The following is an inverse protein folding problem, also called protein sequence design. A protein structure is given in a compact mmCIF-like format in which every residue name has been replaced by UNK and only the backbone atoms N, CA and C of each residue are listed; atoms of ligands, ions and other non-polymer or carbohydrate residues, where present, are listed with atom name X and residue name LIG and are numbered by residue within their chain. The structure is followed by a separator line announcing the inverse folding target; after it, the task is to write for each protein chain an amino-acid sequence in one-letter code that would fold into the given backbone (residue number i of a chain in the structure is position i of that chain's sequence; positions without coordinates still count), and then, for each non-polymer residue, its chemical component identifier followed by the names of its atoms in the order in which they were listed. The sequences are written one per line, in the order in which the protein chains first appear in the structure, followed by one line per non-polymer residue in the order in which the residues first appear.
data_IF_174502769556
#
_entry.id   IF_174502769556
#
_cell.length_a   1.000
_cell.length_b   1.000
_cell.length_c   1.000
_cell.angle_alpha   90.00
_cell.angle_beta   90.00
_cell.angle_gamma   90.00
#
_symmetry.space_group_name_H-M   'P 1'
#
loop_
_entity.id
_entity.type
_entity.pdbx_description
1 polymer ?
#
# COMPACT_ATOMS: atom_id res chain seq x y z
N UNK A 1 -15.32 -18.93 -24.69
CA UNK A 1 -14.50 -18.69 -24.72
C UNK A 1 -13.51 -18.28 -23.86
N UNK A 2 -12.77 -19.42 -23.10
CA UNK A 2 -12.13 -19.55 -21.54
C UNK A 2 -10.53 -19.11 -22.04
N UNK A 3 -10.74 -17.54 -21.46
CA UNK A 3 -9.24 -17.21 -21.31
C UNK A 3 -8.15 -17.62 -20.77
N UNK A 4 -7.08 -17.92 -20.87
CA UNK A 4 -5.98 -19.12 -20.44
C UNK A 4 -5.08 -17.87 -20.06
N UNK A 5 -5.04 -17.57 -18.08
CA UNK A 5 -3.77 -16.70 -17.52
C UNK A 5 -2.71 -17.79 -17.43
N UNK A 6 -1.83 -17.28 -17.36
CA UNK A 6 -0.42 -17.52 -16.78
C UNK A 6 0.20 -16.66 -15.69
N UNK A 7 0.28 -17.60 -14.35
CA UNK A 7 0.07 -16.77 -12.88
C UNK A 7 1.55 -17.15 -12.22
N UNK A 8 2.04 -16.41 -11.94
CA UNK A 8 3.42 -16.41 -11.12
C UNK A 8 3.03 -15.28 -9.56
N UNK A 9 3.80 -17.06 -8.13
CA UNK A 9 3.01 -16.20 -7.48
C UNK A 9 4.30 -15.93 -6.59
N UNK A 10 4.81 -14.53 -6.08
CA UNK A 10 5.92 -13.95 -5.39
C UNK A 10 5.37 -13.85 -3.80
N UNK A 11 5.63 -14.45 -2.99
CA UNK A 11 5.41 -14.45 -1.28
C UNK A 11 6.52 -14.66 -0.80
N UNK A 12 6.68 -14.42 0.76
CA UNK A 12 7.51 -14.53 1.56
C UNK A 12 7.27 -15.95 2.15
N UNK A 13 6.23 -16.40 2.38
CA UNK A 13 6.28 -17.54 2.96
C UNK A 13 6.35 -18.90 1.98
N UNK A 14 7.41 -19.68 2.37
CA UNK A 14 7.86 -20.98 1.71
C UNK A 14 7.43 -21.49 2.16
N UNK A 15 6.06 -21.93 2.80
CA UNK A 15 5.21 -22.78 2.64
C UNK A 15 4.37 -23.20 1.97
N UNK A 16 4.30 -21.70 0.42
CA UNK A 16 3.33 -22.13 -0.73
C UNK A 16 4.17 -22.97 -1.74
N UNK A 17 5.55 -23.50 -1.61
CA UNK A 17 6.55 -24.00 -2.42
C UNK A 17 5.49 -25.15 -2.89
N UNK A 18 4.90 -25.96 -2.30
CA UNK A 18 5.10 -27.30 -2.25
C UNK A 18 3.67 -27.57 -3.27
N UNK A 19 3.03 -26.17 -3.63
CA UNK A 19 1.47 -26.18 -3.81
C UNK A 19 1.71 -25.47 -5.31
N UNK A 20 3.06 -25.15 -5.58
CA UNK A 20 3.67 -24.67 -7.06
C UNK A 20 3.99 -25.12 -7.72
N UNK A 21 4.51 -25.33 -8.98
CA UNK A 21 5.39 -25.69 -9.73
C UNK A 21 6.87 -25.16 -9.87
N UNK A 22 7.62 -25.42 -9.59
CA UNK A 22 8.97 -24.81 -9.64
C UNK A 22 9.42 -23.09 -10.44
N UNK A 23 8.74 -23.47 -11.46
CA UNK A 23 8.21 -21.95 -12.62
C UNK A 23 7.19 -20.95 -12.21
N UNK A 24 6.77 -21.43 -10.78
CA UNK A 24 5.16 -20.47 -11.01
C UNK A 24 5.91 -19.90 -9.53
N UNK A 25 6.23 -20.08 -8.77
CA UNK A 25 7.05 -19.65 -7.51
C UNK A 25 8.34 -18.95 -7.08
N UNK A 26 8.26 -17.90 -6.56
CA UNK A 26 9.64 -17.69 -6.08
C UNK A 26 9.60 -16.92 -4.87
N UNK A 27 10.47 -17.51 -3.79
CA UNK A 27 10.49 -16.62 -2.49
C UNK A 27 10.80 -15.52 -2.25
N UNK A 28 9.83 -14.19 -1.70
CA UNK A 28 10.32 -13.07 -2.60
C UNK A 28 9.22 -12.31 -0.78
N UNK A 29 10.56 -10.98 -0.40
CA UNK A 29 9.98 -9.73 -0.02
C UNK A 29 9.55 -8.79 -0.94
N UNK A 30 8.15 -8.37 -0.51
CA UNK A 30 7.49 -7.48 -1.29
C UNK A 30 7.67 -6.13 -0.64
N UNK A 31 8.36 -6.00 0.13
CA UNK A 31 9.26 -4.59 1.20
C UNK A 31 10.22 -4.48 0.78
N UNK A 32 10.94 -5.68 0.63
CA UNK A 32 12.68 -4.75 0.12
C UNK A 32 12.95 -4.92 -0.85
N UNK A 33 12.10 -6.12 -1.70
CA UNK A 33 12.34 -6.31 -3.26
C UNK A 33 13.34 -7.85 -3.55
N UNK A 34 13.24 -8.33 -2.31
CA UNK A 34 14.71 -9.00 -2.11
C UNK A 34 14.30 -10.87 -2.78
N UNK A 35 14.74 -11.77 -3.47
CA UNK A 35 14.81 -12.88 -3.82
C UNK A 35 15.60 -13.69 -2.90
N UNK A 36 14.75 -14.69 -1.60
CA UNK A 36 15.56 -15.63 -1.17
C UNK A 36 16.62 -16.59 -1.76
N UNK A 37 16.16 -17.21 -2.96
CA UNK A 37 16.45 -18.29 -3.93
C UNK A 37 17.38 -17.64 -4.92
N UNK A 38 18.34 -18.10 -5.13
CA UNK A 38 19.30 -17.46 -6.31
C UNK A 38 18.93 -17.71 -7.72
N UNK A 39 17.83 -18.61 -8.02
CA UNK A 39 17.27 -19.20 -9.21
C UNK A 39 15.93 -17.92 -9.44
N UNK A 40 15.50 -17.75 -8.58
CA UNK A 40 14.11 -16.95 -8.43
C UNK A 40 14.25 -15.68 -9.38
N UNK A 41 15.39 -15.02 -9.36
CA UNK A 41 15.67 -13.90 -11.01
C UNK A 41 15.18 -14.75 -12.00
N UNK A 42 15.92 -15.40 -12.06
CA UNK A 42 16.18 -16.40 -13.72
C UNK A 42 14.63 -16.95 -13.87
N UNK A 43 13.68 -17.64 -12.71
CA UNK A 43 12.38 -18.09 -13.46
C UNK A 43 11.00 -17.02 -13.51
N UNK A 44 11.27 -15.90 -12.65
CA UNK A 44 11.17 -14.65 -13.07
C UNK A 44 11.16 -14.01 -14.16
N UNK A 45 12.33 -13.87 -14.86
CA UNK A 45 12.09 -13.36 -16.12
C UNK A 45 11.74 -14.72 -17.17
N UNK A 46 12.06 -15.69 -17.37
CA UNK A 46 11.56 -16.55 -17.83
C UNK A 46 10.14 -16.10 -18.08
N UNK A 47 9.71 -15.89 -16.68
CA UNK A 47 7.91 -16.04 -17.08
C UNK A 47 7.54 -15.01 -17.50
N UNK A 48 8.10 -13.63 -17.10
CA UNK A 48 7.72 -12.14 -18.03
C UNK A 48 8.01 -12.56 -19.33
N UNK A 49 8.67 -12.88 -20.04
CA UNK A 49 9.34 -13.54 -21.36
C UNK A 49 7.99 -14.02 -21.70
N UNK A 50 7.66 -15.11 -21.18
CA UNK A 50 6.42 -15.43 -21.61
C UNK A 50 5.06 -15.32 -21.77
N UNK A 51 4.62 -13.78 -21.42
CA UNK A 51 3.65 -13.51 -21.50
C UNK A 51 4.12 -11.83 -22.37
N UNK A 52 2.47 -11.48 -22.79
CA UNK A 52 2.79 -9.73 -23.47
C UNK A 52 1.85 -8.77 -22.95
N UNK A 53 1.16 -9.26 -21.74
CA UNK A 53 0.43 -8.34 -20.66
C UNK A 53 0.72 -8.59 -19.31
N UNK A 54 0.99 -7.91 -18.48
CA UNK A 54 1.32 -7.59 -17.06
C UNK A 54 0.22 -7.01 -16.34
N UNK A 55 -0.35 -8.08 -15.37
CA UNK A 55 -1.14 -7.34 -14.42
C UNK A 55 -0.37 -7.66 -13.38
N UNK A 56 -0.36 -6.83 -11.98
CA UNK A 56 0.07 -7.21 -10.79
C UNK A 56 -0.89 -7.16 -9.51
N UNK A 57 -1.09 -8.45 -8.92
CA UNK A 57 -1.98 -8.21 -8.16
C UNK A 57 -1.48 -8.41 -6.81
N UNK A 58 -1.99 -7.66 -5.41
CA UNK A 58 -0.92 -7.29 -4.69
C UNK A 58 -2.17 -7.22 -3.23
N UNK A 59 -2.26 -8.09 -1.91
CA UNK A 59 -2.56 -7.87 -1.02
C UNK A 59 -1.34 -7.65 0.11
N UNK A 60 -0.82 -6.74 0.33
CA UNK A 60 -0.24 -6.18 1.31
C UNK A 60 -0.27 -6.68 2.78
N UNK A 61 0.32 -6.81 3.87
CA UNK A 61 0.04 -6.90 4.94
C UNK A 61 -0.52 -5.33 5.64
N UNK A 62 -1.64 -5.34 6.69
CA UNK A 62 -2.03 -3.88 7.24
C UNK A 62 -0.65 -3.29 7.89
N UNK A 63 -0.45 -2.09 7.55
CA UNK A 63 0.42 -0.85 8.19
C UNK A 63 1.73 -1.05 7.59
N UNK A 64 2.04 -1.79 6.86
CA UNK A 64 3.28 -1.44 5.61
C UNK A 64 4.04 -0.14 5.46
N UNK A 65 4.97 -0.02 4.86
CA UNK A 65 4.66 1.62 5.05
C UNK A 65 4.73 1.43 3.26
N UNK A 66 4.20 2.04 2.46
CA UNK A 66 3.48 2.31 0.96
C UNK A 66 4.62 2.80 0.11
N UNK A 67 5.46 3.44 0.65
CA UNK A 67 6.29 3.88 0.03
C UNK A 67 7.56 2.81 -0.63
N UNK A 68 7.52 1.87 0.15
CA UNK A 68 8.74 0.78 0.20
C UNK A 68 7.89 -0.46 -1.09
N UNK A 69 6.78 -0.62 -0.77
CA UNK A 69 5.89 -1.23 -1.52
C UNK A 69 5.94 -0.81 -2.82
N UNK A 70 5.20 -0.01 -3.21
CA UNK A 70 5.24 1.13 -4.70
C UNK A 70 6.84 0.97 -5.16
N UNK A 71 8.26 1.21 -4.35
CA UNK A 71 9.16 0.49 -5.36
C UNK A 71 9.85 -0.60 -5.59
N UNK A 72 9.08 -1.56 -5.10
CA UNK A 72 9.07 -2.70 -5.46
C UNK A 72 8.32 -3.01 -6.35
N UNK A 73 6.73 -2.56 -6.58
CA UNK A 73 6.32 -2.66 -7.82
C UNK A 73 6.64 -2.11 -9.21
N UNK A 74 7.44 -1.20 -8.76
CA UNK A 74 7.89 -0.12 -10.16
C UNK A 74 9.32 -0.88 -10.46
N UNK A 75 9.85 -1.39 -9.37
CA UNK A 75 10.71 -2.28 -9.81
C UNK A 75 9.99 -3.80 -10.79
N UNK A 76 9.36 -4.09 -10.26
CA UNK A 76 9.28 -5.77 -11.10
C UNK A 76 8.23 -5.33 -12.50
N UNK A 77 7.45 -3.74 -12.43
CA UNK A 77 7.13 -3.26 -13.76
C UNK A 77 8.65 -2.98 -14.69
N UNK A 78 9.54 -2.76 -14.18
CA UNK A 78 10.93 -1.98 -15.05
C UNK A 78 11.45 -3.10 -15.42
N UNK A 79 11.47 -4.46 -15.01
CA UNK A 79 11.63 -5.69 -15.32
C UNK A 79 10.88 -6.24 -16.45
N UNK A 80 9.97 -6.09 -16.27
CA UNK A 80 8.69 -6.56 -17.63
C UNK A 80 9.17 -5.43 -18.86
N UNK A 81 9.29 -4.19 -18.49
CA UNK A 81 9.52 -3.49 -19.73
C UNK A 81 10.87 -3.10 -20.39
N UNK A 82 12.04 -4.02 -19.49
CA UNK A 82 13.20 -4.30 -19.90
C UNK A 82 13.30 -5.92 -20.65
N UNK A 83 12.51 -6.25 -20.46
CA UNK A 83 12.35 -7.55 -20.98
C UNK A 83 11.74 -7.94 -22.45
N UNK A 84 10.99 -7.02 -22.54
CA UNK A 84 9.80 -6.46 -23.72
C UNK A 84 10.66 -5.09 -24.66
N UNK A 85 11.83 -4.93 -24.28
CA UNK A 85 12.73 -3.82 -25.12
C UNK A 85 12.08 -2.64 -25.16
N UNK A 86 10.80 -2.06 -24.25
CA UNK A 86 10.45 -0.95 -24.05
C UNK A 86 9.39 -0.52 -25.14
N UNK A 87 8.87 -1.81 -26.13
CA UNK A 87 7.78 -1.54 -26.76
C UNK A 87 6.25 -1.17 -26.18
N UNK A 88 6.03 -1.25 -24.38
CA UNK A 88 5.11 -1.02 -24.22
C UNK A 88 4.57 0.12 -23.98
N UNK A 89 4.21 1.04 -24.61
CA UNK A 89 3.61 2.65 -24.11
C UNK A 89 2.57 2.40 -23.41
N UNK A 90 2.28 1.54 -22.48
CA UNK A 90 0.35 1.75 -21.61
C UNK A 90 1.52 0.94 -20.09
N UNK A 91 2.15 0.63 -19.55
CA UNK A 91 2.22 0.38 -18.38
C UNK A 91 1.86 1.55 -17.55
N UNK A 92 0.08 1.55 -17.10
CA UNK A 92 -0.31 2.21 -16.03
C UNK A 92 0.32 1.54 -14.74
N UNK A 93 1.21 2.22 -14.00
CA UNK A 93 0.68 1.91 -12.59
C UNK A 93 -0.36 2.93 -12.48
N UNK A 94 -1.26 2.28 -11.82
CA UNK A 94 -2.26 3.15 -11.22
C UNK A 94 -2.11 2.99 -9.84
N UNK A 95 -1.21 3.80 -8.94
CA UNK A 95 -1.82 3.52 -7.70
C UNK A 95 -3.15 3.75 -7.79
N UNK A 96 -3.95 3.05 -7.83
CA UNK A 96 -5.82 3.59 -8.19
C UNK A 96 -5.93 4.86 -7.65
N UNK A 97 -6.09 5.83 -8.20
CA UNK A 97 -6.37 7.20 -7.75
C UNK A 97 -7.76 6.70 -6.79
N UNK A 98 -8.37 5.74 -7.30
CA UNK A 98 -9.49 5.19 -5.82
C UNK A 98 -8.66 5.29 -4.25
N UNK A 99 -7.57 4.67 -4.33
CA UNK A 99 -6.88 4.41 -2.96
C UNK A 99 -6.48 5.35 -2.44
N UNK A 100 -5.35 5.69 -2.95
CA UNK A 100 -4.56 6.81 -3.13
C UNK A 100 -4.29 8.47 -3.70
N UNK A 101 -3.90 9.12 -3.41
CA UNK A 101 -3.60 10.71 -3.32
C UNK A 101 -2.47 10.85 -3.05
N UNK A 102 -1.48 12.03 -3.96
CA UNK A 102 -0.43 12.60 -3.97
C UNK A 102 -0.65 13.73 -2.80
N UNK A 103 -0.54 14.30 -1.82
CA UNK A 103 -0.43 15.62 -1.17
C UNK A 103 0.46 16.48 -1.21
N UNK A 104 0.52 17.01 -1.73
CA UNK A 104 1.78 18.27 -1.94
C UNK A 104 1.89 19.51 -0.71
N UNK A 105 0.97 19.62 0.10
CA UNK A 105 1.72 20.07 1.30
C UNK A 105 2.64 19.24 2.32
N UNK A 106 2.35 18.05 1.78
CA UNK A 106 2.73 16.91 2.50
C UNK A 106 4.39 16.26 1.87
N UNK A 107 4.59 16.60 0.56
CA UNK A 107 5.03 15.63 -0.42
C UNK A 107 5.29 13.98 -0.03
N UNK A 108 3.97 13.63 0.06
CA UNK A 108 3.73 12.25 0.21
C UNK A 108 2.08 11.96 -0.43
N UNK A 109 2.23 10.56 -0.48
CA UNK A 109 1.31 9.79 -1.01
C UNK A 109 0.28 9.42 0.14
N UNK A 110 -1.09 9.83 0.16
CA UNK A 110 -1.86 9.70 1.52
C UNK A 110 -2.90 8.69 0.80
N UNK A 111 -3.59 7.95 1.62
CA UNK A 111 -5.32 7.64 1.50
C UNK A 111 -5.73 8.35 0.85
N UNK A 112 -6.59 8.34 0.08
CA UNK A 112 -8.00 9.40 -0.94
C UNK A 112 -8.43 10.38 -0.25
N UNK A 113 -9.14 8.86 1.08
CA UNK A 113 -10.03 9.55 1.61
C UNK A 113 -9.65 11.04 2.91
N UNK A 114 -8.15 10.65 3.22
CA UNK A 114 -7.52 11.14 4.17
C UNK A 114 -7.35 12.51 3.84
N UNK A 115 -7.67 14.02 4.49
CA UNK A 115 -7.66 15.46 4.49
C UNK A 115 -6.49 15.98 5.02
N UNK A 116 -5.94 17.01 4.74
CA UNK A 116 -4.95 17.60 5.27
C UNK A 116 -5.52 18.32 5.89
N UNK A 117 -4.66 18.29 6.94
CA UNK A 117 -5.42 19.36 8.01
C UNK A 117 -4.52 20.58 8.15
N UNK A 118 -4.79 21.93 7.24
CA UNK A 118 -4.12 23.44 7.44
C UNK A 118 -3.50 23.53 8.43
N UNK A 119 -4.13 23.34 9.99
CA UNK A 119 -3.85 24.30 11.31
C UNK A 119 -3.02 23.42 11.83
N UNK A 120 -2.25 22.43 11.65
CA UNK A 120 -1.03 21.03 11.88
C UNK A 120 -0.24 21.17 11.29
N UNK A 121 -0.32 21.30 9.49
CA UNK A 121 0.57 20.83 8.54
C UNK A 121 0.54 19.58 8.15
N UNK A 122 -0.15 18.97 8.58
CA UNK A 122 -0.03 17.57 8.42
C UNK A 122 -1.09 16.15 7.67
N UNK A 123 -1.27 15.31 7.41
CA UNK A 123 -2.30 14.80 6.74
C UNK A 123 -2.19 13.11 8.43
N UNK A 124 -3.01 13.78 8.82
CA UNK A 124 -3.41 12.63 10.02
C UNK A 124 -3.71 11.22 9.30
N UNK A 125 -2.30 10.38 9.93
CA UNK A 125 -2.71 9.31 8.92
C UNK A 125 -4.11 8.31 9.99
N UNK A 126 -4.81 8.17 9.08
CA UNK A 126 -5.76 6.89 9.31
C UNK A 126 -7.07 7.79 7.89
N UNK A 127 -7.87 6.21 7.46
CA UNK A 127 -8.58 6.14 6.58
C UNK A 127 -9.77 6.51 7.58
N UNK A 128 -10.94 6.99 6.84
CA UNK A 128 -12.09 6.88 7.59
C UNK A 128 -12.43 5.79 8.25
N UNK A 129 -12.95 6.17 9.55
CA UNK A 129 -13.48 5.08 10.56
C UNK A 129 -14.62 4.31 9.68
N UNK A 130 -15.02 2.94 10.17
CA UNK A 130 -15.71 2.38 9.18
C UNK A 130 -17.27 2.37 9.55
N UNK A 131 -17.56 4.00 9.89
CA UNK A 131 -18.82 4.62 10.01
C UNK A 131 -18.68 6.06 9.31
N UNK A 132 -17.68 6.46 8.57
CA UNK A 132 -17.65 7.54 7.59
C UNK A 132 -16.76 8.49 8.22
N UNK A 133 -16.37 8.59 9.43
CA UNK A 133 -16.23 9.51 10.34
C UNK A 133 -14.65 9.47 10.26
N UNK A 134 -14.00 11.25 9.91
CA UNK A 134 -12.59 11.44 9.84
C UNK A 134 -12.44 12.27 11.19
N UNK A 135 -10.87 12.34 11.22
CA UNK A 135 -9.74 13.15 11.88
C UNK A 135 -11.00 14.43 12.01
N UNK A 136 -10.65 15.30 13.18
CA UNK A 136 -10.93 16.75 13.41
C UNK A 136 -10.03 17.42 14.02
N UNK A 137 -9.37 18.78 13.99
CA UNK A 137 -8.85 19.61 14.64
C UNK A 137 -9.41 20.14 15.91
N UNK A 138 -8.54 19.97 17.21
CA UNK A 138 -8.79 20.09 17.94
C UNK A 138 -8.30 21.63 18.61
N UNK A 139 -9.13 22.83 18.05
CA UNK A 139 -7.98 24.13 18.58
C UNK A 139 -7.21 23.78 20.19
N UNK A 140 -8.37 23.44 20.83
CA UNK A 140 -7.76 23.74 22.49
C UNK A 140 -6.78 22.59 22.77
N UNK A 141 -6.69 21.56 21.76
CA UNK A 141 -5.29 20.50 22.44
C UNK A 141 -4.04 20.79 21.02
N UNK A 142 -4.82 22.21 19.91
CA UNK A 142 -3.85 22.19 19.21
C UNK A 142 -3.39 20.65 18.18
N UNK A 143 -4.14 19.71 18.18
CA UNK A 143 -4.25 18.29 17.50
C UNK A 143 -5.23 18.52 16.61
N UNK A 144 -5.00 17.10 15.99
CA UNK A 144 -5.98 16.47 15.29
C UNK A 144 -6.42 14.98 16.21
N UNK A 145 -7.79 14.67 16.33
CA UNK A 145 -8.16 13.97 17.26
C UNK A 145 -9.48 13.00 16.10
N UNK A 146 -9.38 11.93 16.52
CA UNK A 146 -10.66 11.39 16.36
C UNK A 146 -12.27 12.61 16.13
N UNK A 147 -13.42 11.88 15.14
CA UNK A 147 -14.12 12.49 15.00
C UNK A 147 -15.07 12.28 16.77
N UNK A 148 -14.91 11.03 16.89
CA UNK A 148 -15.56 11.34 18.23
C UNK A 148 -15.74 11.98 19.40
N UNK A 149 -14.21 12.55 19.22
CA UNK A 149 -13.34 12.69 20.46
C UNK A 149 -14.19 14.17 21.02
N UNK A 150 -14.53 14.44 21.67
CA UNK A 150 -15.14 15.41 22.44
C UNK A 150 -13.95 16.19 23.48
N UNK A 151 -13.84 17.19 23.24
CA UNK A 151 -12.64 18.14 24.24
C UNK A 151 -13.67 18.11 25.84
N UNK A 152 -12.54 17.44 26.86
CA UNK A 152 -13.61 17.82 27.92
C UNK A 152 -12.34 18.90 28.54
N UNK A 153 -13.43 19.72 29.03
CA UNK A 153 -12.95 21.34 30.02
C UNK A 153 -12.90 20.29 31.50
N UNK A 154 -12.67 19.18 32.16
CA UNK A 154 -12.35 19.02 33.29
C UNK A 154 -10.43 19.06 33.16
N UNK A 155 -10.49 17.64 32.48
CA UNK A 155 -9.23 16.62 32.23
C UNK A 155 -8.08 17.38 31.03
N UNK A 156 -8.54 18.49 30.85
CA UNK A 156 -8.24 19.30 29.15
C UNK A 156 -7.87 18.57 27.92
N UNK A 157 -8.34 17.67 27.92
CA UNK A 157 -7.94 16.10 27.05
C UNK A 157 -9.20 16.02 25.86
N UNK A 158 -9.03 15.42 24.64
CA UNK A 158 -10.22 15.05 24.17
C UNK A 158 -9.94 13.57 24.34
N UNK A 159 -10.85 12.77 24.14
CA UNK A 159 -11.81 11.21 24.70
C UNK A 159 -12.89 11.26 24.37
N UNK A 160 -13.74 9.86 24.23
CA UNK A 160 -14.69 10.08 24.26
C UNK A 160 -15.63 9.95 24.71
N UNK A 161 -16.73 10.15 25.11
CA UNK A 161 -18.19 10.51 26.22
C UNK A 161 -18.01 9.30 27.29
N UNK A 162 -17.64 10.08 28.77
CA UNK A 162 -17.59 8.57 29.79
C UNK A 162 -16.06 8.31 29.93
N UNK A 163 -15.61 8.43 29.52
CA UNK A 163 -13.54 8.22 30.09
C UNK A 163 -12.88 9.34 30.09
N UNK A 164 -13.58 10.55 30.98
CA UNK A 164 -12.44 11.33 31.27
C UNK A 164 -11.96 10.72 32.38
N UNK A 165 -10.58 11.19 32.44
CA UNK A 165 -9.58 10.54 33.49
C UNK A 165 -9.52 11.01 35.12
N UNK A 166 -10.00 12.47 34.98
CA UNK A 166 -10.59 12.88 36.16
C UNK A 166 -11.98 12.94 36.43
N UNK A 167 -12.37 11.68 37.35
CA UNK A 167 -13.26 12.02 37.73
C UNK A 167 -13.46 12.64 39.41
#
# INVERSE_FOLDING_TARGET
MRMEFKSFLLDIDARMMPFYLSKQFAQFSMLTGHFYDSNSTKKLESFLKSVKNLIIVCDPPFGIMVEALFRTIRQLKDKFLDVHQKLVESVRIVPNDLFCRFCEMCERYVANENRHCGLCGICPSKVIFQDGTSYRHCARCNRCVKCKYLHCSKCGRCHLAGRCLET
#
